data_IF_918612329984
#
_entry.id   IF_918612329984
#
_cell.length_a   1.000
_cell.length_b   1.000
_cell.length_c   1.000
_cell.angle_alpha   90.00
_cell.angle_beta   90.00
_cell.angle_gamma   90.00
#
_symmetry.space_group_name_H-M   'P 1'
#
loop_
_entity.id
_entity.type
_entity.pdbx_description
1 polymer ?
2 non-polymer ?
3 non-polymer ?
4 water ?
#
# COMPACT_ATOMS: atom_id res chain seq x y z
N UNK A 1 -19.79 3.53 -9.44
CA UNK A 1 -18.41 3.93 -9.67
C UNK A 1 -17.67 2.70 -10.19
N UNK A 2 -16.48 2.88 -10.75
CA UNK A 2 -15.64 1.76 -11.25
C UNK A 2 -14.23 1.91 -10.68
N UNK A 3 -13.57 0.80 -10.37
CA UNK A 3 -12.22 0.80 -9.73
C UNK A 3 -11.44 -0.40 -10.25
N UNK A 4 -10.25 -0.15 -10.81
CA UNK A 4 -9.29 -1.22 -11.19
C UNK A 4 -8.82 -1.94 -9.91
N UNK A 5 -8.87 -3.27 -9.93
CA UNK A 5 -8.31 -4.17 -8.88
C UNK A 5 -6.88 -3.73 -8.57
N UNK A 6 -6.51 -3.73 -7.28
CA UNK A 6 -5.18 -3.34 -6.78
C UNK A 6 -5.03 -1.85 -6.77
N UNK A 7 -6.13 -1.09 -6.87
CA UNK A 7 -6.08 0.38 -6.72
C UNK A 7 -6.95 0.79 -5.54
N UNK A 8 -6.64 1.98 -5.02
CA UNK A 8 -7.40 2.69 -3.96
C UNK A 8 -8.26 3.79 -4.59
N UNK A 9 -9.34 4.13 -3.91
CA UNK A 9 -10.30 5.20 -4.28
C UNK A 9 -10.56 6.02 -3.00
N UNK A 10 -10.58 7.33 -3.14
CA UNK A 10 -11.00 8.34 -2.15
C UNK A 10 -12.49 8.65 -2.36
N UNK A 11 -13.36 8.11 -1.51
CA UNK A 11 -14.82 8.37 -1.55
C UNK A 11 -15.07 9.70 -0.84
N UNK A 12 -15.87 10.57 -1.44
CA UNK A 12 -16.23 11.86 -0.82
C UNK A 12 -17.65 11.71 -0.28
N UNK A 13 -17.89 11.95 1.01
CA UNK A 13 -19.23 11.90 1.65
C UNK A 13 -19.51 13.23 2.33
N UNK A 14 -20.79 13.56 2.49
CA UNK A 14 -21.22 14.71 3.34
C UNK A 14 -20.86 14.39 4.78
N UNK A 15 -20.35 15.37 5.50
CA UNK A 15 -19.95 15.29 6.93
C UNK A 15 -21.18 15.27 7.85
N UNK A 16 -22.14 16.19 7.63
CA UNK A 16 -23.23 16.50 8.59
C UNK A 16 -24.01 15.21 8.82
N UNK A 17 -24.24 14.83 10.08
CA UNK A 17 -25.13 13.70 10.45
C UNK A 17 -24.59 12.33 10.03
N UNK A 18 -23.36 12.26 9.53
CA UNK A 18 -22.71 10.97 9.19
C UNK A 18 -22.46 10.17 10.47
N UNK A 19 -22.76 8.88 10.44
CA UNK A 19 -22.56 7.93 11.56
C UNK A 19 -21.48 6.89 11.21
N UNK A 20 -21.61 6.22 10.06
CA UNK A 20 -20.82 4.99 9.77
C UNK A 20 -20.76 4.66 8.28
N UNK A 21 -19.59 4.22 7.80
CA UNK A 21 -19.43 3.66 6.44
C UNK A 21 -19.11 2.17 6.56
N UNK A 22 -19.90 1.31 5.87
CA UNK A 22 -19.92 -0.15 6.10
C UNK A 22 -19.76 -0.92 4.79
N UNK A 23 -18.93 -1.95 4.83
CA UNK A 23 -18.80 -2.96 3.76
C UNK A 23 -19.29 -4.29 4.37
N UNK A 24 -20.57 -4.64 4.15
CA UNK A 24 -21.30 -5.62 4.99
C UNK A 24 -21.12 -5.21 6.46
N UNK A 25 -20.49 -6.05 7.30
CA UNK A 25 -20.27 -5.75 8.74
C UNK A 25 -18.88 -5.12 9.02
N UNK A 26 -18.05 -4.86 8.00
CA UNK A 26 -16.72 -4.19 8.18
C UNK A 26 -16.91 -2.66 8.21
N UNK A 27 -16.25 -1.98 9.16
CA UNK A 27 -16.28 -0.49 9.31
C UNK A 27 -15.14 0.10 8.49
N UNK A 28 -15.43 1.08 7.63
CA UNK A 28 -14.41 1.90 6.90
C UNK A 28 -14.27 3.21 7.64
N UNK A 29 -13.04 3.53 8.05
CA UNK A 29 -12.77 4.81 8.69
C UNK A 29 -12.88 6.00 7.71
N UNK A 30 -13.01 7.20 8.26
CA UNK A 30 -13.25 8.49 7.58
C UNK A 30 -12.29 9.52 8.15
N UNK A 31 -11.91 10.51 7.35
CA UNK A 31 -11.08 11.66 7.73
C UNK A 31 -11.59 12.91 6.99
N UNK A 32 -11.17 14.08 7.45
CA UNK A 32 -11.64 15.39 6.96
C UNK A 32 -11.22 15.56 5.50
N UNK A 33 -12.10 16.10 4.68
CA UNK A 33 -11.69 16.72 3.40
C UNK A 33 -10.91 17.98 3.74
N UNK A 34 -9.62 18.13 3.33
CA UNK A 34 -8.77 19.22 3.82
C UNK A 34 -9.15 20.62 3.30
N UNK A 35 -9.86 20.70 2.18
CA UNK A 35 -10.35 21.97 1.58
C UNK A 35 -11.85 22.13 1.86
N UNK A 36 -12.67 21.12 1.60
CA UNK A 36 -14.14 21.23 1.73
C UNK A 36 -14.61 20.82 3.14
N UNK A 37 -14.95 21.81 3.96
CA UNK A 37 -15.39 21.68 5.38
C UNK A 37 -16.68 20.84 5.51
N UNK A 38 -17.46 20.69 4.45
CA UNK A 38 -18.77 19.98 4.44
C UNK A 38 -18.60 18.50 4.09
N UNK A 39 -17.39 18.09 3.71
CA UNK A 39 -17.10 16.72 3.22
C UNK A 39 -16.13 16.01 4.16
N UNK A 40 -16.23 14.69 4.17
CA UNK A 40 -15.21 13.76 4.73
C UNK A 40 -14.82 12.81 3.61
N UNK A 41 -13.77 12.04 3.85
CA UNK A 41 -13.15 11.14 2.85
C UNK A 41 -13.00 9.76 3.50
N UNK A 42 -13.09 8.71 2.70
CA UNK A 42 -12.77 7.33 3.09
C UNK A 42 -11.89 6.73 2.00
N UNK A 43 -10.96 5.84 2.37
CA UNK A 43 -10.16 5.08 1.36
C UNK A 43 -10.81 3.73 1.20
N UNK A 44 -11.16 3.40 -0.04
CA UNK A 44 -11.68 2.08 -0.43
C UNK A 44 -10.70 1.46 -1.41
N UNK A 45 -10.26 0.23 -1.14
CA UNK A 45 -9.20 -0.44 -1.91
C UNK A 45 -9.68 -1.80 -2.39
N UNK A 46 -9.42 -2.14 -3.63
CA UNK A 46 -9.70 -3.54 -4.09
C UNK A 46 -8.42 -4.35 -4.05
N UNK A 47 -8.44 -5.60 -3.57
CA UNK A 47 -7.27 -6.47 -3.67
C UNK A 47 -7.01 -6.75 -5.16
N UNK A 48 -5.74 -7.00 -5.49
CA UNK A 48 -5.32 -7.46 -6.83
C UNK A 48 -5.85 -8.89 -7.09
N UNK A 49 -5.59 -9.83 -6.17
CA UNK A 49 -6.03 -11.26 -6.28
C UNK A 49 -7.46 -11.42 -5.75
N UNK A 50 -8.30 -12.11 -6.52
CA UNK A 50 -9.64 -12.55 -6.09
C UNK A 50 -10.46 -11.38 -5.53
N UNK A 51 -10.59 -10.23 -6.23
CA UNK A 51 -11.50 -9.18 -5.76
C UNK A 51 -12.94 -9.62 -6.03
N UNK A 52 -13.93 -9.08 -5.28
CA UNK A 52 -15.33 -9.25 -5.67
C UNK A 52 -15.48 -8.58 -7.03
N UNK A 53 -16.48 -9.00 -7.81
CA UNK A 53 -16.93 -8.34 -9.06
C UNK A 53 -17.54 -6.97 -8.76
N UNK A 54 -18.32 -6.88 -7.67
CA UNK A 54 -19.03 -5.62 -7.31
C UNK A 54 -19.04 -5.49 -5.80
N UNK A 55 -18.98 -4.25 -5.34
CA UNK A 55 -19.06 -3.90 -3.92
C UNK A 55 -20.23 -2.94 -3.68
N UNK A 56 -20.97 -3.15 -2.60
CA UNK A 56 -21.92 -2.13 -2.10
C UNK A 56 -21.43 -1.67 -0.73
N UNK A 57 -21.14 -0.38 -0.60
CA UNK A 57 -20.90 0.35 0.67
C UNK A 57 -22.17 1.11 1.07
N UNK A 58 -22.41 1.21 2.38
CA UNK A 58 -23.54 1.99 2.93
C UNK A 58 -22.96 3.03 3.88
N UNK A 59 -23.15 4.30 3.54
CA UNK A 59 -22.96 5.42 4.46
C UNK A 59 -24.28 5.56 5.22
N UNK A 60 -24.24 5.30 6.54
CA UNK A 60 -25.36 5.53 7.47
C UNK A 60 -25.25 6.94 8.05
N UNK A 61 -26.30 7.71 7.83
CA UNK A 61 -26.57 9.07 8.36
C UNK A 61 -27.64 8.94 9.44
N UNK A 62 -27.78 9.97 10.29
CA UNK A 62 -28.89 10.04 11.28
C UNK A 62 -30.25 10.06 10.55
N UNK A 63 -30.34 10.64 9.35
CA UNK A 63 -31.63 10.88 8.65
C UNK A 63 -31.73 10.02 7.39
N UNK A 64 -30.70 9.24 7.05
CA UNK A 64 -30.70 8.48 5.79
C UNK A 64 -29.54 7.48 5.65
N UNK A 65 -29.71 6.46 4.82
CA UNK A 65 -28.63 5.60 4.29
C UNK A 65 -28.45 5.86 2.79
N UNK A 66 -27.21 5.98 2.35
CA UNK A 66 -26.78 6.14 0.94
C UNK A 66 -25.94 4.91 0.51
N UNK A 67 -26.38 4.16 -0.51
CA UNK A 67 -25.62 3.00 -1.06
C UNK A 67 -24.56 3.53 -2.04
N UNK A 68 -23.32 3.06 -1.97
CA UNK A 68 -22.27 3.32 -3.02
C UNK A 68 -21.96 1.98 -3.70
N UNK A 69 -22.20 1.90 -5.01
CA UNK A 69 -21.86 0.71 -5.85
C UNK A 69 -20.50 0.93 -6.53
N UNK A 70 -19.64 -0.06 -6.42
CA UNK A 70 -18.31 -0.04 -7.09
C UNK A 70 -18.19 -1.30 -7.93
N UNK A 71 -18.03 -1.12 -9.24
CA UNK A 71 -17.73 -2.23 -10.17
C UNK A 71 -16.21 -2.43 -10.21
N UNK A 72 -15.78 -3.67 -10.02
CA UNK A 72 -14.35 -4.06 -10.14
C UNK A 72 -13.98 -4.16 -11.61
N UNK A 73 -12.95 -3.42 -12.06
CA UNK A 73 -12.32 -3.54 -13.40
C UNK A 73 -10.98 -4.31 -13.37
N UNK A 74 -10.66 -4.99 -14.48
CA UNK A 74 -9.43 -5.82 -14.63
C UNK A 74 -8.22 -4.92 -14.86
N UNK A 75 -8.41 -3.80 -15.54
CA UNK A 75 -7.34 -2.87 -15.94
C UNK A 75 -6.47 -3.44 -17.06
N UNK A 76 -5.32 -2.84 -17.31
CA UNK A 76 -4.43 -3.20 -18.44
C UNK A 76 -3.10 -3.69 -17.87
N UNK A 77 -3.11 -4.64 -16.93
CA UNK A 77 -1.88 -5.09 -16.24
C UNK A 77 -1.09 -6.01 -17.17
N UNK A 78 0.24 -5.95 -17.12
CA UNK A 78 1.14 -6.88 -17.85
C UNK A 78 1.03 -8.26 -17.18
N UNK A 79 1.04 -9.34 -17.95
CA UNK A 79 0.69 -10.69 -17.43
C UNK A 79 1.39 -11.76 -18.26
N UNK A 80 1.91 -12.80 -17.61
CA UNK A 80 2.67 -13.90 -18.24
C UNK A 80 2.16 -15.25 -17.72
N UNK A 81 1.95 -16.22 -18.63
CA UNK A 81 1.67 -17.64 -18.30
C UNK A 81 2.95 -18.20 -17.67
N UNK A 82 2.84 -19.06 -16.66
CA UNK A 82 3.95 -19.97 -16.25
C UNK A 82 3.53 -21.38 -16.66
N UNK A 83 4.47 -22.33 -16.78
CA UNK A 83 4.12 -23.73 -17.17
C UNK A 83 4.52 -24.69 -16.05
N UNK A 84 4.48 -24.24 -14.79
CA UNK A 84 4.51 -25.12 -13.59
C UNK A 84 3.59 -24.50 -12.53
N UNK A 85 2.47 -25.18 -12.23
CA UNK A 85 1.59 -24.92 -11.06
C UNK A 85 2.14 -25.72 -9.87
N UNK A 86 3.07 -25.16 -9.10
CA UNK A 86 3.68 -25.81 -7.91
C UNK A 86 3.41 -24.91 -6.71
N UNK A 87 2.13 -24.69 -6.42
CA UNK A 87 1.74 -23.66 -5.44
C UNK A 87 2.29 -24.01 -4.06
N UNK A 88 2.42 -25.30 -3.72
CA UNK A 88 2.99 -25.75 -2.42
C UNK A 88 4.49 -26.03 -2.59
N UNK A 89 5.29 -25.11 -2.08
CA UNK A 89 6.78 -25.24 -1.98
C UNK A 89 7.11 -25.76 -0.57
N UNK A 90 8.29 -26.33 -0.40
CA UNK A 90 8.73 -27.04 0.82
C UNK A 90 9.98 -26.35 1.35
N UNK A 91 9.84 -25.14 1.92
CA UNK A 91 11.00 -24.45 2.49
C UNK A 91 11.52 -25.21 3.69
N UNK A 92 12.82 -25.03 4.06
CA UNK A 92 13.30 -25.36 5.39
C UNK A 92 12.36 -24.80 6.47
N UNK A 93 12.21 -25.53 7.58
CA UNK A 93 11.33 -25.16 8.71
C UNK A 93 11.79 -23.80 9.26
N UNK A 94 13.09 -23.52 9.35
CA UNK A 94 13.61 -22.20 9.82
C UNK A 94 12.98 -21.08 8.98
N UNK A 95 12.90 -21.29 7.65
CA UNK A 95 12.37 -20.28 6.70
C UNK A 95 10.87 -20.15 6.92
N UNK A 96 10.16 -21.27 7.02
CA UNK A 96 8.70 -21.29 7.22
C UNK A 96 8.35 -20.49 8.48
N UNK A 97 9.13 -20.62 9.55
CA UNK A 97 8.80 -20.02 10.87
C UNK A 97 9.12 -18.54 10.82
N UNK A 98 10.20 -18.18 10.15
CA UNK A 98 10.57 -16.76 9.98
C UNK A 98 9.47 -16.06 9.16
N UNK A 99 8.97 -16.70 8.10
CA UNK A 99 7.94 -16.06 7.23
C UNK A 99 6.68 -15.84 8.05
N UNK A 100 6.25 -16.85 8.81
CA UNK A 100 4.95 -16.85 9.54
C UNK A 100 5.05 -15.78 10.64
N UNK A 101 6.19 -15.75 11.32
CA UNK A 101 6.50 -14.76 12.36
C UNK A 101 6.39 -13.35 11.76
N UNK A 102 7.12 -13.07 10.67
CA UNK A 102 7.17 -11.73 10.03
C UNK A 102 5.77 -11.33 9.51
N UNK A 103 4.98 -12.29 9.00
CA UNK A 103 3.57 -12.09 8.57
C UNK A 103 2.74 -11.63 9.77
N UNK A 104 2.77 -12.37 10.88
CA UNK A 104 2.11 -11.98 12.17
C UNK A 104 2.52 -10.55 12.57
N UNK A 105 3.80 -10.20 12.57
CA UNK A 105 4.23 -8.85 13.02
C UNK A 105 3.63 -7.82 12.07
N UNK A 106 3.74 -8.03 10.77
CA UNK A 106 3.25 -7.09 9.75
C UNK A 106 1.76 -6.86 10.02
N UNK A 107 0.97 -7.93 10.17
CA UNK A 107 -0.51 -7.86 10.35
C UNK A 107 -0.86 -7.05 11.59
N UNK A 108 -0.08 -7.18 12.66
CA UNK A 108 -0.27 -6.41 13.91
C UNK A 108 -0.03 -4.91 13.64
N UNK A 109 1.04 -4.54 12.93
CA UNK A 109 1.34 -3.11 12.61
C UNK A 109 0.23 -2.51 11.73
N UNK A 110 -0.20 -3.22 10.69
CA UNK A 110 -1.20 -2.71 9.72
C UNK A 110 -2.59 -2.68 10.38
N UNK A 111 -2.70 -3.27 11.56
CA UNK A 111 -3.92 -3.33 12.38
C UNK A 111 -4.03 -2.08 13.27
N UNK A 112 -2.92 -1.40 13.53
CA UNK A 112 -2.88 -0.29 14.51
C UNK A 112 -3.27 1.05 13.83
N UNK A 113 -4.56 1.28 13.62
CA UNK A 113 -5.11 2.47 12.90
C UNK A 113 -4.71 3.76 13.64
N UNK A 114 -4.08 4.70 12.92
CA UNK A 114 -3.74 6.07 13.36
C UNK A 114 -4.80 7.03 12.84
N UNK A 115 -5.74 7.53 13.68
CA UNK A 115 -6.87 8.33 13.21
C UNK A 115 -6.52 9.82 13.12
N UNK A 116 -5.43 10.14 12.46
CA UNK A 116 -4.80 11.48 12.41
C UNK A 116 -3.83 11.49 11.23
N UNK A 117 -3.64 12.67 10.62
CA UNK A 117 -2.65 12.97 9.56
C UNK A 117 -1.24 13.00 10.17
N UNK A 118 -0.39 12.04 9.84
CA UNK A 118 1.05 12.12 10.19
C UNK A 118 1.83 12.75 9.02
N UNK A 119 1.23 12.84 7.85
CA UNK A 119 1.88 13.30 6.60
C UNK A 119 1.92 14.82 6.60
N UNK A 120 2.56 15.36 5.57
CA UNK A 120 2.73 16.81 5.40
C UNK A 120 2.61 17.15 3.92
N UNK A 121 1.41 17.50 3.48
CA UNK A 121 1.19 17.83 2.06
C UNK A 121 1.38 16.61 1.19
N UNK A 122 1.84 16.83 -0.03
CA UNK A 122 1.88 15.77 -1.07
C UNK A 122 2.97 14.74 -0.74
N UNK A 123 2.82 13.52 -1.24
CA UNK A 123 3.91 12.50 -1.29
C UNK A 123 4.90 12.88 -2.37
N UNK A 124 6.19 12.82 -2.07
CA UNK A 124 7.29 12.84 -3.07
C UNK A 124 7.58 11.40 -3.50
N UNK A 125 8.22 11.24 -4.65
CA UNK A 125 8.82 9.96 -5.10
C UNK A 125 10.04 9.78 -4.19
N UNK A 126 10.34 8.56 -3.70
CA UNK A 126 11.47 8.39 -2.77
C UNK A 126 12.88 8.48 -3.36
N UNK A 127 12.99 8.55 -4.68
CA UNK A 127 14.20 9.03 -5.40
C UNK A 127 13.86 9.52 -6.81
N UNK A 128 14.84 10.10 -7.49
CA UNK A 128 14.65 10.86 -8.74
C UNK A 128 14.86 9.93 -9.94
N UNK A 129 14.52 8.66 -9.79
CA UNK A 129 14.76 7.64 -10.83
C UNK A 129 13.47 7.39 -11.62
N UNK A 130 13.41 6.24 -12.28
CA UNK A 130 12.37 5.78 -13.22
C UNK A 130 12.01 4.33 -12.86
N UNK A 131 10.81 3.91 -13.24
CA UNK A 131 10.28 2.55 -12.93
C UNK A 131 10.93 1.55 -13.85
N UNK A 132 11.42 0.42 -13.32
CA UNK A 132 12.02 -0.69 -14.10
C UNK A 132 11.10 -1.89 -14.05
N UNK A 133 10.23 -1.98 -13.06
CA UNK A 133 9.16 -3.01 -13.04
C UNK A 133 7.90 -2.46 -12.37
N UNK A 134 6.76 -2.62 -13.06
CA UNK A 134 5.48 -1.98 -12.73
C UNK A 134 4.76 -2.78 -11.64
N UNK A 135 3.94 -2.08 -10.87
CA UNK A 135 2.93 -2.70 -9.98
C UNK A 135 1.99 -3.57 -10.84
N UNK A 136 1.62 -4.76 -10.36
CA UNK A 136 0.49 -5.53 -10.87
C UNK A 136 0.86 -6.47 -12.02
N UNK A 137 2.11 -6.50 -12.44
CA UNK A 137 2.63 -7.49 -13.42
C UNK A 137 2.39 -8.88 -12.82
N UNK A 138 1.61 -9.71 -13.51
CA UNK A 138 0.99 -10.93 -12.96
C UNK A 138 1.66 -12.15 -13.58
N UNK A 139 1.72 -13.22 -12.80
CA UNK A 139 1.96 -14.60 -13.29
C UNK A 139 0.62 -15.35 -13.20
N UNK A 140 0.23 -15.99 -14.30
CA UNK A 140 -1.07 -16.72 -14.44
C UNK A 140 -0.80 -18.20 -14.71
N UNK A 141 -1.69 -19.05 -14.21
CA UNK A 141 -1.88 -20.47 -14.59
C UNK A 141 -3.37 -20.75 -14.58
N UNK A 142 -3.93 -21.32 -15.66
CA UNK A 142 -5.37 -21.67 -15.68
C UNK A 142 -6.16 -20.37 -15.92
N UNK A 143 -5.57 -19.45 -16.69
CA UNK A 143 -5.99 -18.02 -16.83
C UNK A 143 -6.29 -17.35 -15.46
N UNK A 144 -5.76 -17.89 -14.36
CA UNK A 144 -5.96 -17.39 -12.97
C UNK A 144 -4.67 -16.75 -12.45
N UNK A 145 -4.78 -15.67 -11.66
CA UNK A 145 -3.61 -14.98 -11.04
C UNK A 145 -3.04 -15.89 -9.96
N UNK A 146 -1.77 -16.25 -10.08
CA UNK A 146 -1.02 -17.07 -9.09
C UNK A 146 -0.18 -16.11 -8.22
N UNK A 147 0.31 -15.03 -8.80
CA UNK A 147 1.13 -14.05 -8.05
C UNK A 147 1.28 -12.76 -8.88
N UNK A 148 1.72 -11.70 -8.22
CA UNK A 148 1.75 -10.34 -8.80
C UNK A 148 2.81 -9.53 -8.07
N UNK A 149 3.33 -8.54 -8.78
CA UNK A 149 4.21 -7.51 -8.22
C UNK A 149 3.39 -6.52 -7.39
N UNK A 150 3.63 -6.46 -6.08
CA UNK A 150 2.76 -5.74 -5.09
C UNK A 150 3.32 -4.36 -4.73
N UNK A 151 4.36 -3.92 -5.42
CA UNK A 151 4.76 -2.51 -5.44
C UNK A 151 5.42 -2.17 -6.75
N UNK A 152 6.28 -1.16 -6.76
CA UNK A 152 6.95 -0.75 -8.01
C UNK A 152 8.46 -0.66 -7.77
N UNK A 153 9.25 -1.10 -8.75
CA UNK A 153 10.73 -1.12 -8.70
C UNK A 153 11.29 0.10 -9.41
N UNK A 154 12.09 0.87 -8.69
CA UNK A 154 12.86 2.01 -9.24
C UNK A 154 14.30 1.59 -9.50
N UNK A 155 14.83 2.04 -10.62
CA UNK A 155 16.27 1.92 -10.96
C UNK A 155 17.11 2.52 -9.84
N UNK A 156 17.99 1.73 -9.25
CA UNK A 156 18.85 2.15 -8.13
C UNK A 156 20.04 1.20 -8.09
N UNK A 157 21.21 1.74 -8.38
CA UNK A 157 22.48 1.04 -8.09
C UNK A 157 22.55 0.88 -6.57
N UNK A 158 23.22 -0.17 -6.10
CA UNK A 158 23.48 -0.40 -4.66
C UNK A 158 24.04 0.90 -4.05
N UNK A 159 23.46 1.36 -2.93
CA UNK A 159 23.96 2.49 -2.14
C UNK A 159 23.33 3.81 -2.55
N UNK A 160 22.25 3.80 -3.34
CA UNK A 160 21.53 5.05 -3.70
C UNK A 160 20.77 5.52 -2.46
N UNK A 161 20.91 6.79 -2.05
CA UNK A 161 20.10 7.34 -0.95
C UNK A 161 18.59 7.30 -1.29
N UNK A 162 17.81 6.78 -0.36
CA UNK A 162 16.32 6.72 -0.44
C UNK A 162 15.76 7.67 0.62
N UNK A 163 14.80 8.50 0.23
CA UNK A 163 14.21 9.55 1.08
C UNK A 163 12.75 9.22 1.34
N UNK A 164 12.25 9.60 2.52
CA UNK A 164 10.88 9.35 3.00
C UNK A 164 9.90 10.00 2.02
N UNK A 165 8.94 9.24 1.50
CA UNK A 165 7.99 9.75 0.49
C UNK A 165 7.12 10.83 1.14
N UNK A 166 6.81 10.71 2.44
CA UNK A 166 6.05 11.70 3.24
C UNK A 166 6.46 11.55 4.70
N UNK A 167 6.04 12.48 5.55
CA UNK A 167 6.23 12.39 7.02
C UNK A 167 5.39 11.26 7.60
N UNK A 168 5.83 10.76 8.74
CA UNK A 168 5.08 9.75 9.50
C UNK A 168 5.97 9.14 10.56
N UNK A 169 5.62 7.92 10.98
CA UNK A 169 6.29 7.19 12.07
C UNK A 169 6.72 5.84 11.52
N UNK A 170 8.01 5.55 11.70
CA UNK A 170 8.63 4.28 11.30
C UNK A 170 8.04 3.17 12.16
N UNK A 171 7.47 2.14 11.57
CA UNK A 171 6.92 1.02 12.34
C UNK A 171 7.71 -0.26 12.08
N UNK A 172 8.50 -0.31 11.00
CA UNK A 172 9.37 -1.49 10.65
C UNK A 172 10.68 -0.96 10.15
N UNK A 173 11.80 -1.48 10.66
CA UNK A 173 13.15 -1.03 10.28
C UNK A 173 14.14 -2.15 10.58
N UNK A 174 14.02 -3.25 9.87
CA UNK A 174 14.90 -4.42 10.05
C UNK A 174 14.86 -5.32 8.80
N UNK A 175 15.67 -6.39 8.88
CA UNK A 175 15.82 -7.40 7.82
C UNK A 175 14.68 -8.42 7.90
N UNK A 176 13.98 -8.64 6.79
CA UNK A 176 12.86 -9.60 6.68
C UNK A 176 13.12 -10.49 5.46
N UNK A 177 12.52 -11.67 5.41
CA UNK A 177 12.85 -12.69 4.37
C UNK A 177 12.54 -12.16 2.95
N UNK A 178 11.29 -11.86 2.68
CA UNK A 178 10.83 -11.49 1.31
C UNK A 178 11.28 -10.07 0.95
N UNK A 179 11.34 -9.15 1.92
CA UNK A 179 11.54 -7.70 1.69
C UNK A 179 12.99 -7.29 1.90
N UNK A 180 13.83 -8.19 2.43
CA UNK A 180 15.18 -7.84 2.86
C UNK A 180 15.13 -6.72 3.87
N UNK A 181 16.17 -5.93 3.91
CA UNK A 181 16.21 -4.73 4.78
C UNK A 181 15.04 -3.84 4.36
N UNK A 182 14.11 -3.64 5.29
CA UNK A 182 12.75 -3.08 5.10
C UNK A 182 12.60 -1.87 6.01
N UNK A 183 12.05 -0.80 5.46
CA UNK A 183 11.45 0.35 6.21
C UNK A 183 9.99 0.47 5.81
N UNK A 184 9.13 0.57 6.84
CA UNK A 184 7.66 0.80 6.71
C UNK A 184 7.30 2.01 7.57
N UNK A 185 6.65 2.98 6.95
CA UNK A 185 6.26 4.26 7.61
C UNK A 185 4.74 4.37 7.68
N UNK A 186 4.22 4.66 8.87
CA UNK A 186 2.79 5.01 9.08
C UNK A 186 2.64 6.52 8.83
N UNK A 187 1.76 6.89 7.88
CA UNK A 187 1.41 8.28 7.51
C UNK A 187 0.08 8.74 8.12
N UNK A 188 -0.61 7.86 8.83
CA UNK A 188 -1.97 8.07 9.35
C UNK A 188 -3.01 7.57 8.37
N UNK A 189 -4.22 7.39 8.87
CA UNK A 189 -5.41 7.05 8.05
C UNK A 189 -5.19 5.67 7.40
N UNK A 190 -4.37 4.81 8.00
CA UNK A 190 -4.16 3.44 7.49
C UNK A 190 -3.31 3.47 6.24
N UNK A 191 -2.56 4.54 6.01
CA UNK A 191 -1.69 4.69 4.80
C UNK A 191 -0.26 4.43 5.25
N UNK A 192 0.43 3.50 4.59
CA UNK A 192 1.80 3.01 4.92
C UNK A 192 2.60 3.01 3.63
N UNK A 193 3.78 3.62 3.63
CA UNK A 193 4.77 3.47 2.55
C UNK A 193 5.88 2.49 2.97
N UNK A 194 6.40 1.76 1.99
CA UNK A 194 7.25 0.57 2.18
C UNK A 194 8.46 0.75 1.26
N UNK A 195 9.66 0.56 1.81
CA UNK A 195 10.93 0.70 1.07
C UNK A 195 11.71 -0.60 1.26
N UNK A 196 11.86 -1.44 0.23
CA UNK A 196 12.44 -2.81 0.39
C UNK A 196 13.81 -2.96 -0.29
N UNK A 197 14.56 -3.98 0.18
CA UNK A 197 15.81 -4.51 -0.42
C UNK A 197 16.96 -3.53 -0.17
N UNK A 198 16.84 -2.72 0.89
CA UNK A 198 17.85 -1.70 1.25
C UNK A 198 19.17 -2.39 1.61
N UNK A 199 20.29 -1.73 1.34
CA UNK A 199 21.64 -2.20 1.74
C UNK A 199 21.90 -1.63 3.14
N UNK A 200 21.20 -0.58 3.55
CA UNK A 200 21.40 0.11 4.85
C UNK A 200 20.09 0.82 5.26
N UNK A 201 19.75 0.68 6.54
CA UNK A 201 18.58 1.30 7.20
C UNK A 201 19.10 2.41 8.10
N UNK A 202 18.65 3.67 7.89
CA UNK A 202 19.15 4.82 8.69
C UNK A 202 18.08 5.28 9.69
N UNK A 203 17.02 4.51 9.92
CA UNK A 203 15.98 4.89 10.91
C UNK A 203 15.76 3.74 11.88
N UNK A 204 15.09 4.01 12.99
CA UNK A 204 14.70 3.04 14.05
C UNK A 204 13.17 3.02 14.17
N UNK A 205 12.64 1.92 14.71
CA UNK A 205 11.19 1.82 14.98
C UNK A 205 10.79 2.95 15.93
N UNK A 206 9.64 3.60 15.67
CA UNK A 206 9.03 4.62 16.53
C UNK A 206 9.53 6.02 16.24
N UNK A 207 10.46 6.16 15.30
CA UNK A 207 11.04 7.44 14.91
C UNK A 207 10.05 8.21 14.04
N UNK A 208 9.83 9.48 14.38
CA UNK A 208 9.14 10.47 13.51
C UNK A 208 10.13 10.87 12.43
N UNK A 209 9.74 10.79 11.16
CA UNK A 209 10.56 11.22 10.00
C UNK A 209 9.77 12.26 9.21
N UNK A 210 10.51 13.09 8.51
CA UNK A 210 9.98 14.18 7.69
C UNK A 210 10.10 13.72 6.25
N UNK A 211 9.15 14.19 5.43
CA UNK A 211 9.17 14.07 3.97
C UNK A 211 10.54 14.51 3.52
N UNK A 212 11.20 13.74 2.64
CA UNK A 212 12.51 14.12 2.09
C UNK A 212 13.66 13.77 3.02
N UNK A 213 13.38 13.18 4.18
CA UNK A 213 14.43 12.73 5.12
C UNK A 213 14.99 11.37 4.70
N UNK A 214 16.30 11.19 4.87
CA UNK A 214 17.00 9.95 4.45
C UNK A 214 16.48 8.76 5.29
N UNK A 215 16.08 7.65 4.66
CA UNK A 215 15.60 6.46 5.43
C UNK A 215 16.60 5.30 5.27
N UNK A 216 17.54 5.38 4.32
CA UNK A 216 18.54 4.33 4.08
C UNK A 216 19.15 4.37 2.70
N UNK A 217 19.79 3.28 2.31
CA UNK A 217 20.49 3.14 1.02
C UNK A 217 19.87 1.95 0.33
N UNK A 218 19.54 2.11 -0.92
CA UNK A 218 19.03 1.07 -1.82
C UNK A 218 20.01 -0.11 -1.83
N UNK A 219 19.52 -1.32 -2.03
CA UNK A 219 20.41 -2.45 -2.31
C UNK A 219 19.73 -3.52 -3.11
N UNK A 220 20.15 -4.76 -2.85
CA UNK A 220 19.63 -6.00 -3.46
C UNK A 220 19.26 -7.00 -2.38
N UNK A 221 19.11 -6.56 -1.13
CA UNK A 221 18.88 -7.50 0.02
C UNK A 221 17.54 -8.22 -0.23
N UNK A 222 17.55 -9.55 -0.18
CA UNK A 222 16.35 -10.36 -0.41
C UNK A 222 15.95 -10.38 -1.88
N UNK A 223 16.75 -9.79 -2.77
CA UNK A 223 16.36 -9.61 -4.19
C UNK A 223 17.19 -10.54 -5.07
N UNK A 224 16.53 -11.48 -5.74
CA UNK A 224 17.18 -12.42 -6.70
C UNK A 224 17.62 -11.66 -7.96
N UNK A 225 16.79 -10.76 -8.50
CA UNK A 225 17.03 -10.10 -9.82
C UNK A 225 17.91 -8.85 -9.73
N UNK A 226 18.68 -8.63 -8.67
CA UNK A 226 19.69 -7.55 -8.66
C UNK A 226 19.20 -6.33 -7.91
N UNK A 227 20.05 -5.30 -7.79
CA UNK A 227 19.72 -4.11 -7.00
C UNK A 227 18.56 -3.29 -7.61
N UNK A 228 17.65 -2.79 -6.77
CA UNK A 228 16.53 -1.86 -7.13
C UNK A 228 15.93 -1.36 -5.82
N UNK A 229 15.20 -0.27 -5.85
CA UNK A 229 14.33 0.07 -4.70
C UNK A 229 12.93 -0.44 -5.06
N UNK A 230 12.37 -1.28 -4.20
CA UNK A 230 10.95 -1.66 -4.27
C UNK A 230 10.19 -0.68 -3.37
N UNK A 231 9.23 0.04 -3.96
CA UNK A 231 8.35 0.98 -3.24
C UNK A 231 6.91 0.46 -3.27
N UNK A 232 6.30 0.37 -2.09
CA UNK A 232 4.91 -0.05 -1.90
C UNK A 232 4.11 1.00 -1.14
N UNK A 233 2.79 0.93 -1.32
CA UNK A 233 1.77 1.63 -0.50
C UNK A 233 0.74 0.60 -0.04
N UNK A 234 0.51 0.52 1.25
CA UNK A 234 -0.66 -0.20 1.79
C UNK A 234 -1.65 0.89 2.15
N UNK A 235 -2.88 0.80 1.64
CA UNK A 235 -3.99 1.70 2.01
C UNK A 235 -5.34 0.98 1.86
N UNK A 236 -6.30 1.32 2.73
CA UNK A 236 -7.56 0.60 2.91
C UNK A 236 -7.35 -0.89 3.14
N UNK A 237 -6.31 -1.26 3.88
CA UNK A 237 -6.09 -2.66 4.24
C UNK A 237 -5.39 -3.48 3.15
N UNK A 238 -5.05 -2.93 1.96
CA UNK A 238 -4.52 -3.67 0.78
C UNK A 238 -3.25 -3.03 0.19
N UNK A 239 -2.39 -3.81 -0.47
CA UNK A 239 -1.28 -3.26 -1.30
C UNK A 239 -1.93 -2.68 -2.56
N UNK A 240 -1.64 -1.44 -2.91
CA UNK A 240 -2.32 -0.77 -4.06
C UNK A 240 -1.22 -0.21 -4.96
N UNK A 241 -1.57 0.06 -6.21
CA UNK A 241 -0.71 0.75 -7.21
C UNK A 241 -0.19 2.04 -6.57
N UNK A 242 1.12 2.11 -6.28
CA UNK A 242 1.64 3.23 -5.50
C UNK A 242 1.69 4.58 -6.23
N UNK A 243 2.02 4.64 -7.52
CA UNK A 243 2.03 5.92 -8.28
C UNK A 243 0.57 6.36 -8.54
N UNK A 244 -0.35 5.44 -8.80
CA UNK A 244 -1.81 5.74 -8.92
C UNK A 244 -2.28 6.34 -7.59
N UNK A 245 -1.89 5.72 -6.47
CA UNK A 245 -2.29 6.20 -5.13
C UNK A 245 -1.73 7.59 -4.89
N UNK A 246 -0.43 7.75 -5.10
CA UNK A 246 0.28 9.04 -4.83
C UNK A 246 -0.40 10.14 -5.66
N UNK A 247 -0.75 9.84 -6.90
CA UNK A 247 -1.43 10.77 -7.82
C UNK A 247 -2.82 11.18 -7.26
N UNK A 248 -3.63 10.23 -6.76
CA UNK A 248 -4.99 10.50 -6.21
C UNK A 248 -4.90 11.25 -4.89
N UNK A 249 -3.93 10.88 -4.05
CA UNK A 249 -3.68 11.53 -2.74
C UNK A 249 -3.29 12.99 -2.99
N UNK A 250 -2.33 13.19 -3.89
CA UNK A 250 -1.71 14.51 -4.12
C UNK A 250 -2.79 15.46 -4.68
N UNK A 251 -3.68 14.97 -5.54
CA UNK A 251 -4.79 15.77 -6.11
C UNK A 251 -5.59 16.37 -4.95
N UNK A 252 -5.67 15.69 -3.81
CA UNK A 252 -6.49 16.15 -2.65
C UNK A 252 -5.65 16.95 -1.65
N UNK A 253 -4.44 16.50 -1.29
CA UNK A 253 -3.71 17.11 -0.15
C UNK A 253 -2.54 18.01 -0.59
N UNK A 254 -2.28 18.26 -1.87
CA UNK A 254 -1.06 19.05 -2.24
C UNK A 254 -1.08 20.41 -1.54
N UNK A 255 -2.19 21.14 -1.64
CA UNK A 255 -2.28 22.60 -1.33
C UNK A 255 -2.80 22.80 0.10
X LIG B 1 9.37 -4.99 -6.46
X LIG C 1 7.84 -8.25 -1.68
X LIG C 1 6.24 -10.28 2.41
X LIG C 1 8.51 -8.63 -4.21
X LIG C 1 4.44 -6.92 -0.07
X LIG C 1 8.39 -10.12 -4.63
X LIG C 1 4.77 -6.24 1.32
X LIG C 1 4.17 -6.94 2.57
X LIG C 1 4.46 -6.54 4.06
X LIG C 1 5.96 -8.80 2.66
X LIG C 1 9.40 -7.85 -5.21
X LIG C 1 4.62 -10.17 -3.48
X LIG C 1 6.03 -7.86 -3.26
X LIG C 1 8.80 -8.63 -2.77
X LIG C 1 5.31 -8.90 -4.04
X LIG C 1 4.59 -8.32 2.39
X LIG C 1 5.36 -8.05 -0.70
X LIG C 1 5.30 -8.68 -5.20
X LIG C 1 6.38 -7.65 -1.83
X LIG C 1 8.27 -8.35 -0.57
X LIG C 1 10.70 -7.22 -5.03
X LIG C 1 4.18 -7.45 4.88
X LIG C 1 4.90 -5.43 4.58
X LIG C 1 6.83 -8.08 3.05
X LIG C 1 8.99 -7.70 -6.28
X LIG C 1 11.31 -6.50 -6.10
#
# INVERSE_FOLDING_TARGET
MELIKGQALFLELDKKDFLSLKNNDKNIPTFAHPKNQEKILAIFSLPYKNPPQNTKLIAFYKDKKEEIFIKTLEGNYKSEKLQVENKKIFPPKTIQERIAKELKEANAIYSSYTPKALFNGAFNIPLNSFITSDFGKARTFNEKVASYHSGTDFRAATGTPIYAANSGVVKIAKDRYFAGNSVVIDHGFGIYSQYYHLSKIDVKVGQKIKKGELIGLSGASGRVSGPALHFGILAGGKQVDPLDFVSKFNAIFQL
ZN ZN
HX9 C4 C14 C5 C6 C11 C7 C8 C9 C10 C12 C13 N1 N2 C3 N3 C1 O1 C2 O3 N4 O4 O5 O6 O8 O9
#
